data_IF_743409004206
#
_entry.id   IF_743409004206
#
_cell.length_a   1.000
_cell.length_b   1.000
_cell.length_c   1.000
_cell.angle_alpha   90.00
_cell.angle_beta   90.00
_cell.angle_gamma   90.00
#
_symmetry.space_group_name_H-M   'P 1'
#
loop_
_entity.id
_entity.type
_entity.pdbx_description
1 polymer ?
#
# COMPACT_ATOMS: atom_id res chain seq x y z
N UNK A 1 11.90 -24.62 -62.86
CA UNK A 1 11.44 -24.16 -61.83
C UNK A 1 12.87 -23.69 -60.84
N UNK A 2 13.00 -22.33 -60.92
CA UNK A 2 14.26 -22.07 -60.18
C UNK A 2 13.90 -21.58 -58.67
N UNK A 3 13.90 -23.19 -57.74
CA UNK A 3 13.55 -22.92 -56.34
C UNK A 3 14.05 -21.95 -55.90
N UNK A 4 15.37 -21.91 -55.59
CA UNK A 4 15.89 -20.15 -54.91
C UNK A 4 15.58 -18.96 -55.17
N UNK A 5 14.88 -18.98 -56.63
CA UNK A 5 14.05 -17.46 -56.72
C UNK A 5 12.49 -17.60 -56.31
N UNK A 6 12.22 -18.95 -56.20
CA UNK A 6 10.63 -19.07 -55.73
C UNK A 6 10.85 -19.09 -53.93
N UNK A 7 11.55 -19.46 -53.56
CA UNK A 7 12.03 -19.18 -51.65
C UNK A 7 12.24 -17.98 -51.46
N UNK A 8 13.07 -17.36 -52.40
CA UNK A 8 13.63 -15.78 -52.20
C UNK A 8 11.96 -15.07 -52.16
N UNK A 9 11.32 -14.91 -53.70
CA UNK A 9 9.81 -14.30 -53.37
C UNK A 9 9.34 -14.73 -52.39
N UNK A 10 9.07 -16.02 -51.82
CA UNK A 10 8.44 -16.31 -50.61
C UNK A 10 8.59 -15.38 -49.52
N UNK A 11 9.94 -15.89 -49.26
CA UNK A 11 10.74 -15.22 -48.34
C UNK A 11 10.42 -13.75 -48.21
N UNK A 12 10.21 -12.51 -49.24
CA UNK A 12 10.21 -11.40 -49.51
C UNK A 12 9.08 -10.90 -49.24
N UNK A 13 7.93 -11.83 -49.20
CA UNK A 13 6.41 -11.49 -50.23
C UNK A 13 5.61 -11.94 -48.52
N UNK A 14 6.22 -13.42 -48.15
CA UNK A 14 5.00 -13.94 -47.11
C UNK A 14 5.07 -13.22 -45.74
N UNK A 15 3.83 -12.77 -44.99
CA UNK A 15 3.69 -12.22 -43.89
C UNK A 15 4.35 -13.12 -42.75
N UNK A 16 4.55 -12.02 -42.03
CA UNK A 16 5.75 -12.73 -40.97
C UNK A 16 5.48 -13.95 -39.77
N UNK A 17 4.09 -14.19 -39.95
CA UNK A 17 3.91 -15.97 -39.25
C UNK A 17 4.02 -16.81 -40.33
N UNK A 18 4.43 -16.42 -41.69
CA UNK A 18 4.42 -17.66 -42.40
C UNK A 18 6.06 -18.03 -42.58
N UNK A 19 6.98 -17.11 -42.20
CA UNK A 19 8.19 -17.64 -42.31
C UNK A 19 8.66 -18.65 -41.78
N UNK A 20 8.28 -19.32 -40.73
CA UNK A 20 8.80 -20.42 -40.62
C UNK A 20 8.56 -22.00 -41.23
N UNK A 21 7.32 -21.76 -41.96
CA UNK A 21 6.66 -22.49 -43.26
C UNK A 21 8.05 -22.08 -44.28
N UNK A 22 8.22 -21.08 -44.73
CA UNK A 22 9.28 -20.46 -45.96
C UNK A 22 10.66 -21.26 -45.50
N UNK A 23 11.03 -21.14 -44.14
CA UNK A 23 11.72 -21.81 -43.65
C UNK A 23 12.27 -23.71 -43.88
N UNK A 24 10.75 -24.13 -43.70
CA UNK A 24 11.27 -25.39 -43.60
C UNK A 24 10.76 -25.83 -45.30
N UNK A 25 10.04 -25.22 -46.02
CA UNK A 25 10.66 -25.34 -47.61
C UNK A 25 11.78 -24.76 -48.13
N UNK A 26 12.75 -24.20 -47.69
CA UNK A 26 14.19 -23.76 -47.86
C UNK A 26 15.08 -25.12 -47.36
N UNK A 27 14.67 -25.70 -46.74
CA UNK A 27 15.77 -26.97 -45.84
C UNK A 27 15.09 -28.35 -46.70
N UNK A 28 14.07 -28.16 -46.72
CA UNK A 28 13.35 -29.34 -47.92
C UNK A 28 13.93 -29.36 -49.26
N UNK A 29 14.01 -28.07 -49.90
CA UNK A 29 14.67 -28.05 -51.07
C UNK A 29 16.26 -28.14 -51.39
N UNK A 30 16.70 -28.18 -50.22
CA UNK A 30 18.22 -28.05 -49.74
C UNK A 30 18.48 -30.04 -49.66
N UNK A 31 18.10 -30.42 -48.80
CA UNK A 31 17.79 -31.71 -48.80
C UNK A 31 17.18 -32.72 -49.96
N UNK A 32 16.76 -32.17 -51.04
CA UNK A 32 16.56 -32.53 -52.01
C UNK A 32 17.28 -32.52 -53.37
N UNK A 33 18.38 -31.35 -53.04
CA UNK A 33 19.81 -31.14 -53.72
C UNK A 33 19.12 -29.93 -54.97
N UNK A 34 17.62 -29.73 -54.73
CA UNK A 34 17.48 -28.74 -55.59
C UNK A 34 18.41 -27.19 -55.19
N UNK A 35 18.71 -27.02 -54.15
CA UNK A 35 19.88 -25.66 -53.94
C UNK A 35 21.06 -25.90 -53.12
N UNK A 36 22.17 -25.53 -53.83
CA UNK A 36 23.32 -24.92 -53.73
C UNK A 36 22.92 -24.54 -51.79
N UNK A 37 24.65 -25.09 -51.40
CA UNK A 37 24.62 -24.70 -50.07
C UNK A 37 24.79 -23.28 -49.64
N UNK A 38 25.25 -22.42 -50.61
CA UNK A 38 25.36 -21.37 -50.81
C UNK A 38 24.42 -20.49 -51.22
N UNK A 39 23.53 -21.13 -51.73
CA UNK A 39 21.35 -20.38 -51.94
C UNK A 39 21.19 -20.55 -50.85
N UNK A 40 21.59 -21.88 -49.94
CA UNK A 40 20.84 -21.98 -48.92
C UNK A 40 21.15 -21.19 -47.44
N UNK A 41 21.92 -20.37 -47.51
CA UNK A 41 22.84 -19.84 -46.60
C UNK A 41 22.38 -18.18 -46.90
N UNK A 42 22.37 -17.80 -48.07
CA UNK A 42 21.47 -16.93 -48.57
C UNK A 42 20.48 -16.30 -48.41
N UNK A 43 19.23 -17.52 -48.14
CA UNK A 43 18.08 -17.61 -48.45
C UNK A 43 17.59 -17.80 -46.61
N UNK A 44 18.57 -18.48 -45.79
CA UNK A 44 18.52 -18.11 -44.21
C UNK A 44 19.13 -17.25 -44.10
N UNK A 45 19.88 -16.28 -44.62
CA UNK A 45 20.34 -14.95 -43.46
C UNK A 45 18.69 -13.90 -43.96
N UNK A 46 18.49 -14.18 -45.19
CA UNK A 46 16.66 -13.13 -45.89
C UNK A 46 16.24 -13.42 -44.42
N UNK A 47 15.66 -14.68 -44.18
CA UNK A 47 14.82 -15.19 -43.60
C UNK A 47 15.15 -14.48 -41.77
N UNK A 48 15.94 -15.00 -41.41
CA UNK A 48 16.37 -14.60 -40.02
C UNK A 48 16.64 -13.08 -39.76
N UNK A 49 17.26 -11.89 -40.79
CA UNK A 49 16.80 -11.10 -40.62
C UNK A 49 15.84 -10.38 -40.51
N UNK A 50 14.56 -11.13 -41.45
CA UNK A 50 13.18 -10.88 -41.28
C UNK A 50 12.62 -11.12 -39.74
N UNK A 51 13.11 -11.99 -39.33
CA UNK A 51 13.04 -12.82 -37.77
C UNK A 51 12.93 -11.76 -36.52
N UNK A 52 14.28 -11.34 -36.52
CA UNK A 52 15.47 -10.47 -35.80
C UNK A 52 14.53 -9.00 -35.49
N UNK A 53 14.14 -8.52 -37.05
CA UNK A 53 13.24 -7.30 -36.83
C UNK A 53 12.16 -6.89 -35.98
N UNK A 54 11.64 -8.57 -35.26
CA UNK A 54 10.55 -8.66 -34.73
C UNK A 54 11.04 -9.28 -33.26
N UNK A 55 11.73 -8.63 -32.61
CA UNK A 55 11.44 -8.97 -31.08
C UNK A 55 12.64 -9.23 -30.05
N UNK A 56 12.84 -8.48 -29.01
CA UNK A 56 12.32 -8.49 -27.21
C UNK A 56 10.90 -9.48 -27.74
N UNK A 57 10.91 -10.23 -27.74
CA UNK A 57 9.67 -11.54 -27.39
C UNK A 57 9.93 -12.56 -27.75
N UNK A 58 10.48 -13.49 -26.64
CA UNK A 58 11.19 -14.68 -26.34
C UNK A 58 9.95 -15.60 -26.87
N UNK A 59 9.26 -17.01 -27.72
CA UNK A 59 8.67 -17.88 -27.79
C UNK A 59 9.55 -18.85 -27.12
N UNK A 60 9.43 -18.58 -25.82
CA UNK A 60 9.89 -20.33 -25.41
C UNK A 60 8.40 -21.01 -25.09
N UNK A 61 8.70 -22.72 -25.29
CA UNK A 61 7.56 -23.43 -24.63
C UNK A 61 6.70 -23.25 -23.50
N UNK A 62 5.58 -23.71 -23.43
CA UNK A 62 4.47 -23.43 -22.09
C UNK A 62 5.04 -24.38 -21.36
N UNK A 63 6.02 -24.18 -20.74
CA UNK A 63 6.53 -25.01 -18.96
C UNK A 63 5.75 -23.91 -18.20
N UNK A 64 5.61 -24.57 -17.45
CA UNK A 64 4.58 -23.93 -16.15
C UNK A 64 5.15 -22.98 -15.47
N UNK A 65 5.71 -22.20 -15.97
CA UNK A 65 6.61 -20.44 -14.95
C UNK A 65 5.24 -19.55 -15.02
N UNK A 66 4.54 -19.36 -13.88
CA UNK A 66 3.17 -18.49 -13.70
C UNK A 66 3.43 -17.06 -14.22
N UNK A 67 2.75 -16.75 -15.18
CA UNK A 67 2.22 -15.28 -15.61
C UNK A 67 2.71 -14.45 -14.41
N UNK A 68 3.57 -13.78 -14.78
CA UNK A 68 4.18 -12.36 -13.84
C UNK A 68 2.75 -11.98 -13.09
N UNK A 69 2.48 -12.01 -11.91
CA UNK A 69 1.23 -12.03 -11.61
C UNK A 69 1.87 -10.18 -11.46
N UNK A 70 0.40 -9.54 -12.56
CA UNK A 70 0.42 -8.32 -12.33
C UNK A 70 -0.43 -8.06 -11.09
N UNK A 71 1.04 -7.45 -10.11
CA UNK A 71 0.79 -7.03 -8.80
C UNK A 71 0.19 -5.95 -8.18
N UNK A 72 -1.07 -5.29 -9.37
CA UNK A 72 -2.13 -5.03 -8.88
C UNK A 72 -3.61 -6.11 -8.92
N UNK A 73 -3.97 -6.80 -7.72
CA UNK A 73 -5.04 -7.01 -7.43
C UNK A 73 -6.36 -5.92 -7.84
N UNK A 74 -7.52 -6.88 -8.33
CA UNK A 74 -8.41 -6.50 -8.46
C UNK A 74 -9.46 -5.15 -7.35
N UNK A 75 -8.53 -4.66 -6.96
CA UNK A 75 -8.99 -3.97 -5.80
C UNK A 75 -7.80 -2.43 -6.14
N UNK A 76 -8.25 -1.48 -6.72
CA UNK A 76 -7.74 -0.35 -6.91
C UNK A 76 -7.04 -0.06 -5.42
N UNK A 77 -5.86 0.71 -5.64
CA UNK A 77 -5.04 1.62 -4.54
C UNK A 77 -5.74 2.91 -3.94
N UNK A 78 -7.05 2.75 -3.60
CA UNK A 78 -7.63 4.35 -3.40
C UNK A 78 -6.14 4.98 -2.48
N UNK A 79 -6.19 6.07 -2.78
CA UNK A 79 -5.82 7.42 -1.88
C UNK A 79 -6.04 7.14 -0.09
N UNK A 80 -6.87 7.37 -0.02
CA UNK A 80 -8.17 6.83 1.24
C UNK A 80 -7.18 5.16 1.93
N UNK A 81 -6.99 4.93 0.90
CA UNK A 81 -6.97 2.76 1.51
C UNK A 81 -5.54 3.55 2.12
N UNK A 82 -4.45 3.86 0.85
CA UNK A 82 -2.72 4.22 1.32
C UNK A 82 -3.03 5.29 2.54
N UNK A 83 -3.36 5.97 2.77
CA UNK A 83 -3.60 6.93 4.15
C UNK A 83 -4.62 6.44 5.42
N UNK A 84 -4.92 5.52 4.69
CA UNK A 84 -5.55 4.82 6.47
C UNK A 84 -4.14 3.70 6.57
N UNK A 85 -3.65 3.11 5.37
CA UNK A 85 -2.18 1.98 5.65
C UNK A 85 -1.62 2.88 6.81
N UNK A 86 -0.94 3.66 6.44
CA UNK A 86 -0.22 5.03 6.56
C UNK A 86 -0.30 5.06 8.43
N UNK A 87 -1.52 5.60 8.06
CA UNK A 87 -2.00 6.14 9.74
C UNK A 87 -2.06 4.86 11.07
N UNK A 88 -2.03 3.85 10.54
CA UNK A 88 -1.99 2.38 11.39
C UNK A 88 -0.59 2.35 11.77
N UNK A 89 0.50 2.26 10.59
CA UNK A 89 1.54 1.88 10.64
C UNK A 89 2.22 2.83 11.07
N UNK A 90 2.25 3.83 11.47
CA UNK A 90 2.21 5.11 12.35
C UNK A 90 1.89 5.15 13.56
N UNK A 91 0.90 4.34 14.32
CA UNK A 91 0.36 3.99 15.59
C UNK A 91 0.93 4.25 16.71
N UNK A 92 2.68 3.68 16.56
CA UNK A 92 3.51 3.30 17.18
C UNK A 92 3.12 2.10 17.95
N UNK A 93 2.33 0.93 17.75
CA UNK A 93 2.07 0.16 18.43
C UNK A 93 2.38 -1.01 18.20
N UNK A 94 3.76 -0.91 16.87
CA UNK A 94 4.81 -2.01 16.60
C UNK A 94 6.25 -1.37 16.59
N UNK A 95 7.45 -1.85 17.96
CA UNK A 95 8.51 -1.95 18.17
C UNK A 95 9.20 -1.64 16.83
N UNK A 96 10.22 -0.43 16.59
CA UNK A 96 10.75 -0.17 15.69
C UNK A 96 11.33 -1.02 15.04
N UNK A 97 12.21 -1.86 15.51
CA UNK A 97 13.04 -3.41 15.18
C UNK A 97 12.37 -4.39 14.84
N UNK A 98 10.97 -4.64 15.08
CA UNK A 98 10.04 -5.33 14.49
C UNK A 98 9.18 -4.96 13.25
N UNK A 99 9.09 -3.70 13.16
CA UNK A 99 8.03 -3.25 11.93
C UNK A 99 8.88 -3.29 10.72
N UNK A 100 10.87 -3.11 10.80
CA UNK A 100 11.69 -3.69 10.11
C UNK A 100 11.63 -4.08 8.89
N UNK A 101 11.12 -5.70 9.77
CA UNK A 101 10.77 -6.76 9.11
C UNK A 101 9.59 -6.73 8.45
N UNK A 102 8.81 -5.64 8.21
CA UNK A 102 7.90 -6.20 7.54
C UNK A 102 7.51 -5.19 6.64
N UNK A 103 6.03 -5.01 5.62
CA UNK A 103 5.94 -4.19 4.62
C UNK A 103 4.61 -3.18 5.47
N UNK A 104 4.77 -2.25 4.62
CA UNK A 104 3.89 -1.17 5.30
C UNK A 104 2.73 -1.58 5.59
N UNK A 105 2.44 -2.52 4.93
CA UNK A 105 0.71 -3.08 4.89
C UNK A 105 0.30 -4.14 5.88
N UNK A 106 1.80 -5.19 6.07
CA UNK A 106 1.85 -5.38 6.70
C UNK A 106 1.88 -4.92 8.79
N UNK A 107 2.71 -4.10 8.35
CA UNK A 107 2.71 -3.19 9.77
C UNK A 107 1.45 -2.55 10.36
N UNK A 108 1.08 -2.21 9.13
CA UNK A 108 -0.65 -1.47 9.50
C UNK A 108 -1.37 -2.72 9.91
N UNK A 109 -1.81 -3.98 9.21
CA UNK A 109 -2.48 -5.00 10.31
C UNK A 109 -1.98 -5.16 11.67
N UNK A 110 -0.56 -5.40 11.98
CA UNK A 110 -0.14 -5.84 12.77
C UNK A 110 -0.62 -4.68 14.14
N UNK A 111 0.11 -3.49 13.72
CA UNK A 111 -0.55 -2.58 14.52
C UNK A 111 -2.31 -2.37 15.33
N UNK A 112 -3.13 -2.80 13.82
CA UNK A 112 -4.82 -2.97 14.42
C UNK A 112 -4.85 -4.27 15.18
N UNK A 113 -4.07 -5.47 14.82
CA UNK A 113 -3.90 -6.71 16.15
C UNK A 113 -3.42 -6.39 17.23
N UNK A 114 -2.44 -5.50 17.79
CA UNK A 114 -1.78 -5.10 18.54
C UNK A 114 -2.76 -4.02 19.45
N UNK A 115 -3.31 -3.30 18.90
CA UNK A 115 -5.04 -2.75 19.08
C UNK A 115 -5.72 -2.96 19.75
N UNK A 116 -6.36 -4.24 19.20
CA UNK A 116 -7.27 -5.09 19.60
C UNK A 116 -6.78 -5.49 20.57
N UNK A 117 -5.75 -6.42 20.54
CA UNK A 117 -4.65 -7.03 21.89
C UNK A 117 -5.06 -6.54 22.99
N UNK A 118 -4.70 -4.68 23.01
CA UNK A 118 -4.23 -3.80 23.92
C UNK A 118 -6.10 -3.80 24.69
N UNK A 119 -7.19 -3.93 24.34
CA UNK A 119 -8.14 -3.29 24.33
C UNK A 119 -9.10 -5.20 24.94
N UNK A 120 -8.92 -6.16 24.28
CA UNK A 120 -9.94 -7.16 24.95
C UNK A 120 -8.91 -8.17 25.64
N UNK A 121 -7.02 -8.02 25.38
CA UNK A 121 -6.37 -9.32 25.19
C UNK A 121 -6.11 -10.27 24.42
N UNK A 122 -6.75 -10.56 23.54
CA UNK A 122 -6.53 -11.32 21.78
C UNK A 122 -7.22 -10.42 21.37
N UNK A 123 -6.76 -10.79 19.72
CA UNK A 123 -7.57 -10.28 18.01
C UNK A 123 -8.56 -11.40 17.76
N UNK A 124 -9.73 -11.10 18.13
CA UNK A 124 -10.75 -12.54 17.01
C UNK A 124 -11.52 -11.67 16.48
N UNK A 125 -10.97 -11.05 15.47
CA UNK A 125 -11.49 -10.02 14.17
C UNK A 125 -11.45 -10.77 12.86
N UNK A 126 -12.62 -11.21 12.11
CA UNK A 126 -12.83 -11.63 10.85
C UNK A 126 -11.42 -11.66 10.07
N UNK A 127 -11.11 -12.35 9.15
CA UNK A 127 -10.09 -11.77 8.35
C UNK A 127 -10.29 -11.04 7.21
N UNK A 128 -11.50 -10.51 6.72
CA UNK A 128 -12.40 -9.51 6.44
C UNK A 128 -12.29 -8.42 6.77
N UNK A 129 -13.01 -8.46 7.91
CA UNK A 129 -13.17 -7.12 9.26
C UNK A 129 -11.62 -6.24 8.97
N UNK A 130 -10.79 -6.98 9.65
CA UNK A 130 -9.17 -6.68 9.51
C UNK A 130 -8.63 -6.00 8.47
N UNK A 131 -8.93 -6.45 6.95
CA UNK A 131 -8.76 -5.88 6.14
C UNK A 131 -9.53 -4.52 5.44
N UNK A 132 -11.28 -4.73 5.88
CA UNK A 132 -11.66 -3.75 5.75
C UNK A 132 -11.18 -2.37 6.91
N UNK A 133 -10.72 -2.55 8.02
CA UNK A 133 -10.35 -1.18 9.01
C UNK A 133 -9.11 -0.48 8.26
N UNK A 134 -8.43 -1.90 8.23
CA UNK A 134 -6.67 -0.87 7.42
C UNK A 134 -6.77 -0.70 6.03
N UNK A 135 -7.84 -1.30 5.60
CA UNK A 135 -7.51 -0.69 4.11
C UNK A 135 -6.75 -1.64 3.37
N UNK A 136 -6.54 -2.91 3.41
CA UNK A 136 -5.75 -3.89 2.83
C UNK A 136 -6.36 -5.45 2.55
N UNK A 137 -5.79 -6.01 1.49
CA UNK A 137 -6.88 -7.12 0.88
C UNK A 137 -6.56 -8.35 1.81
N UNK A 138 -7.45 -9.11 1.71
CA UNK A 138 -7.27 -10.49 3.00
C UNK A 138 -6.59 -11.17 2.57
N UNK A 139 -5.84 -11.38 1.33
CA UNK A 139 -3.93 -11.75 1.46
C UNK A 139 -3.41 -11.54 1.83
N UNK A 140 -3.14 -10.05 2.02
CA UNK A 140 -2.57 -9.57 2.67
C UNK A 140 -2.19 -9.24 4.22
N UNK A 141 -3.31 -10.06 4.82
CA UNK A 141 -3.55 -9.93 6.12
C UNK A 141 -3.20 -11.55 6.75
N UNK A 142 -3.88 -12.11 5.78
CA UNK A 142 -3.19 -13.62 6.21
C UNK A 142 -1.45 -13.66 5.96
N UNK A 143 -0.97 -13.28 4.95
CA UNK A 143 0.13 -13.17 4.83
C UNK A 143 1.05 -12.14 6.00
N UNK A 144 0.86 -11.41 6.36
CA UNK A 144 0.81 -10.42 7.73
C UNK A 144 0.79 -11.35 8.82
N UNK A 145 -0.29 -12.37 9.05
CA UNK A 145 -0.33 -12.67 10.32
C UNK A 145 0.53 -14.21 10.28
N UNK A 146 0.94 -14.74 9.09
CA UNK A 146 1.49 -15.79 8.82
C UNK A 146 2.95 -15.10 8.82
N UNK A 147 3.78 -14.15 8.56
CA UNK A 147 4.97 -13.97 9.05
C UNK A 147 5.39 -13.56 10.16
N UNK A 148 4.22 -12.98 10.73
CA UNK A 148 4.63 -12.80 12.28
C UNK A 148 4.39 -14.01 12.82
N UNK A 149 3.93 -14.92 12.82
CA UNK A 149 4.20 -15.76 13.18
C UNK A 149 5.09 -17.01 12.77
N UNK A 150 5.44 -16.76 12.02
CA UNK A 150 7.30 -17.64 11.29
C UNK A 150 8.38 -17.06 12.02
N UNK A 151 8.30 -15.33 12.69
CA UNK A 151 8.76 -14.72 13.27
C UNK A 151 8.70 -15.10 15.06
N UNK A 152 7.81 -16.05 15.27
CA UNK A 152 7.63 -16.04 16.96
C UNK A 152 6.81 -15.05 17.34
N UNK A 153 6.30 -14.21 16.64
CA UNK A 153 5.93 -13.01 17.06
C UNK A 153 4.50 -12.93 17.65
N UNK A 154 3.92 -13.79 17.35
CA UNK A 154 1.81 -14.16 17.36
C UNK A 154 1.52 -15.76 17.24
N UNK A 155 0.87 -16.28 18.12
CA UNK A 155 0.40 -17.48 18.05
C UNK A 155 -1.12 -17.30 17.29
N UNK A 156 -1.80 -18.68 16.81
CA UNK A 156 -2.62 -18.24 15.95
C UNK A 156 -3.38 -19.62 16.33
N UNK A 157 -4.55 -19.37 17.29
CA UNK A 157 -5.94 -19.90 17.38
C UNK A 157 -6.37 -20.92 16.66
N UNK A 158 -6.89 -21.52 16.15
CA UNK A 158 -7.51 -21.98 14.92
C UNK A 158 -8.99 -22.47 15.80
N UNK A 159 -10.06 -22.01 15.78
CA UNK A 159 -11.07 -22.53 16.31
C UNK A 159 -12.22 -23.49 15.03
N UNK A 160 -12.18 -24.53 14.94
CA UNK A 160 -12.62 -25.65 14.54
C UNK A 160 -13.47 -25.85 15.54
N UNK A 161 -14.96 -25.68 15.04
CA UNK A 161 -16.44 -25.70 15.37
C UNK A 161 -16.67 -27.21 15.22
N UNK A 162 -16.90 -27.57 13.78
CA UNK A 162 -17.13 -28.76 13.00
C UNK A 162 -15.93 -28.74 12.19
N UNK A 163 -15.66 -30.07 11.17
CA UNK A 163 -15.38 -30.50 9.86
C UNK A 163 -15.56 -29.50 8.96
N UNK A 164 -16.42 -28.91 8.81
CA UNK A 164 -16.54 -27.95 7.90
C UNK A 164 -16.77 -26.46 8.09
N UNK A 165 -17.23 -26.27 9.45
CA UNK A 165 -17.30 -24.77 9.77
C UNK A 165 -16.09 -24.40 10.96
N UNK A 166 -15.18 -23.56 10.93
CA UNK A 166 -14.33 -22.88 11.29
C UNK A 166 -14.79 -21.80 12.21
N UNK A 167 -14.96 -20.98 12.84
CA UNK A 167 -14.69 -19.87 14.11
C UNK A 167 -13.84 -19.27 13.63
N UNK A 168 -13.55 -17.60 13.73
CA UNK A 168 -12.57 -16.64 13.73
C UNK A 168 -11.63 -16.85 14.25
N UNK A 169 -10.66 -17.48 13.90
CA UNK A 169 -8.72 -17.39 14.59
C UNK A 169 -8.85 -16.33 15.72
N UNK A 170 -8.24 -16.88 16.26
CA UNK A 170 -7.90 -15.83 18.07
C UNK A 170 -6.08 -15.94 17.51
N UNK A 171 -5.84 -14.30 17.05
CA UNK A 171 -4.25 -14.14 17.29
C UNK A 171 -3.88 -13.42 18.63
N UNK A 172 -2.65 -13.77 19.29
CA UNK A 172 -2.38 -13.50 20.56
C UNK A 172 -0.92 -13.19 20.01
N UNK A 173 -0.57 -12.11 20.86
CA UNK A 173 0.83 -11.76 20.80
C UNK A 173 1.74 -12.15 21.85
N UNK A 174 2.88 -12.95 21.47
CA UNK A 174 3.28 -13.99 22.60
C UNK A 174 4.80 -13.05 22.75
N UNK A 175 5.46 -12.32 21.83
CA UNK A 175 6.99 -11.49 21.97
C UNK A 175 6.70 -11.09 22.94
N UNK A 176 7.89 -11.23 23.76
CA UNK A 176 8.17 -10.62 25.39
C UNK A 176 8.57 -8.76 25.00
N UNK A 177 9.15 -8.85 23.67
CA UNK A 177 9.65 -7.28 23.34
C UNK A 177 8.63 -6.62 22.96
N UNK A 178 7.27 -7.08 21.93
CA UNK A 178 6.26 -6.43 21.51
C UNK A 178 5.30 -6.71 22.93
N UNK A 179 5.06 -7.03 23.65
CA UNK A 179 4.28 -7.36 24.66
C UNK A 179 5.03 -5.94 25.74
N UNK A 180 6.47 -6.17 25.90
CA UNK A 180 6.29 -4.62 26.73
C UNK A 180 6.43 -3.32 26.02
N UNK A 181 6.69 -3.48 25.00
CA UNK A 181 6.24 -1.83 23.90
C UNK A 181 5.10 -1.67 24.32
N UNK A 182 4.01 -2.96 24.11
CA UNK A 182 3.19 -2.37 24.15
C UNK A 182 2.55 -1.64 25.97
N UNK A 183 3.02 -2.65 26.66
CA UNK A 183 2.73 -1.71 27.67
C UNK A 183 3.33 -0.38 28.08
N UNK A 184 4.58 -0.16 27.31
CA UNK A 184 5.49 1.07 27.66
C UNK A 184 4.26 2.37 26.70
N UNK A 185 3.63 1.95 25.68
CA UNK A 185 3.07 2.75 24.73
C UNK A 185 1.54 2.85 25.14
N UNK A 186 1.19 2.22 26.23
CA UNK A 186 0.07 2.17 26.90
C UNK A 186 0.27 3.56 27.69
N UNK A 187 1.09 3.44 28.92
CA UNK A 187 1.19 4.32 29.69
C UNK A 187 1.57 5.68 29.30
N UNK A 188 1.49 6.12 27.94
CA UNK A 188 1.44 7.79 27.78
C UNK A 188 0.53 8.03 27.14
N UNK A 189 -0.18 7.08 27.16
CA UNK A 189 -1.93 7.51 26.94
C UNK A 189 -2.82 7.55 27.52
N UNK A 190 -2.35 7.22 28.91
CA UNK A 190 -3.45 7.21 30.21
C UNK A 190 -3.53 8.44 30.49
N UNK A 191 -2.70 9.38 31.03
CA UNK A 191 -2.29 10.94 31.60
C UNK A 191 -2.91 11.60 31.11
N UNK A 192 -3.99 11.56 29.60
CA UNK A 192 -4.48 12.73 28.86
C UNK A 192 -6.19 12.75 28.97
N UNK A 193 -6.81 12.98 30.22
CA UNK A 193 -7.43 13.86 30.27
C UNK A 193 -7.82 14.58 31.29
N UNK A 194 -7.90 15.41 31.43
CA UNK A 194 -7.13 16.34 32.36
C UNK A 194 -7.51 17.18 33.63
N UNK A 195 -7.03 17.77 35.14
CA UNK A 195 -7.68 18.99 34.88
C UNK A 195 -6.69 19.85 34.51
N UNK A 196 -7.33 20.98 33.97
CA UNK A 196 -5.99 22.33 33.12
C UNK A 196 -5.13 21.95 33.00
N UNK A 197 -4.86 22.59 31.47
CA UNK A 197 -3.76 22.39 30.43
C UNK A 197 -2.90 23.07 31.20
N UNK A 198 -1.68 22.30 31.37
CA UNK A 198 -0.63 22.64 31.56
C UNK A 198 0.80 22.10 30.32
N UNK A 199 0.69 22.82 29.37
CA UNK A 199 1.75 22.50 28.33
C UNK A 199 2.92 21.26 28.66
N UNK A 200 2.88 19.96 28.05
CA UNK A 200 4.06 19.34 27.67
C UNK A 200 4.95 20.23 27.00
N UNK A 201 5.83 21.16 27.68
CA UNK A 201 6.63 21.68 27.47
C UNK A 201 7.84 21.07 26.97
N UNK A 202 8.88 21.04 25.68
CA UNK A 202 9.81 20.80 25.50
C UNK A 202 11.17 21.27 26.65
N UNK A 203 11.86 20.34 27.05
CA UNK A 203 12.43 20.83 28.29
C UNK A 203 13.38 21.57 28.40
N UNK A 204 12.99 23.54 29.19
CA UNK A 204 13.68 24.40 29.00
C UNK A 204 15.05 24.28 29.24
N UNK A 205 16.02 24.42 28.47
CA UNK A 205 17.40 24.54 28.61
C UNK A 205 17.48 25.40 30.02
N UNK A 206 18.34 24.64 31.20
CA UNK A 206 18.68 25.86 32.11
C UNK A 206 20.13 25.84 31.61
N UNK A 207 19.95 27.52 30.98
CA UNK A 207 21.62 27.68 31.01
C UNK A 207 21.63 28.47 32.57
N UNK A 208 23.09 27.93 32.84
CA UNK A 208 23.90 28.26 34.31
C UNK A 208 24.51 30.18 34.22
N UNK A 209 23.81 30.08 34.83
CA UNK A 209 24.08 31.95 35.17
C UNK A 209 25.64 32.20 35.22
N UNK A 210 25.70 32.86 34.01
CA UNK A 210 27.22 33.93 33.68
C UNK A 210 27.03 35.02 34.60
N UNK A 211 27.44 35.21 35.84
CA UNK A 211 27.22 36.53 36.51
C UNK A 211 28.38 37.31 35.80
N UNK A 212 27.28 38.29 34.76
CA UNK A 212 28.10 39.64 33.67
C UNK A 212 28.37 40.25 34.88
N UNK A 213 29.24 41.08 35.25
CA UNK A 213 29.47 41.95 36.30
C UNK A 213 29.10 43.78 36.12
N UNK A 214 28.46 43.58 34.97
CA UNK A 214 27.80 45.11 34.43
C UNK A 214 26.29 44.83 33.88
N UNK A 215 25.57 46.21 34.54
CA UNK A 215 24.04 46.16 34.34
C UNK A 215 23.69 46.43 32.47
N UNK A 216 23.08 45.39 31.98
CA UNK A 216 23.05 45.06 30.89
C UNK A 216 21.38 45.93 30.72
N UNK A 217 20.99 46.83 30.61
CA UNK A 217 20.23 47.67 30.35
C UNK A 217 18.86 46.96 30.13
N UNK A 218 17.56 47.00 31.08
CA UNK A 218 16.53 46.40 30.86
C UNK A 218 15.34 47.62 30.72
N UNK A 219 16.05 47.96 29.04
CA UNK A 219 15.09 48.41 27.78
C UNK A 219 13.54 47.83 28.60
N UNK A 220 12.37 48.49 28.58
CA UNK A 220 10.85 47.92 28.93
C UNK A 220 10.42 47.24 27.30
N UNK A 221 10.32 46.05 27.50
CA UNK A 221 9.66 44.91 26.57
C UNK A 221 8.64 45.77 26.57
N UNK A 222 7.91 46.17 25.60
CA UNK A 222 6.42 46.55 25.81
C UNK A 222 5.71 44.78 25.31
N UNK A 223 4.61 44.84 25.67
CA UNK A 223 3.48 43.73 25.43
C UNK A 223 3.12 43.99 24.16
N UNK A 224 3.87 43.33 22.69
CA UNK A 224 3.60 43.25 21.61
C UNK A 224 1.98 42.22 21.63
N UNK A 225 1.05 42.62 21.44
CA UNK A 225 -0.41 41.93 21.32
C UNK A 225 -0.14 41.07 20.41
N UNK A 226 0.19 39.45 20.21
CA UNK A 226 0.15 38.75 19.25
C UNK A 226 -1.63 39.03 17.95
N UNK A 227 -0.77 38.73 16.51
CA UNK A 227 -1.56 39.16 15.62
C UNK A 227 -2.58 38.03 15.78
N UNK A 228 -3.74 38.44 16.44
CA UNK A 228 -5.07 37.65 16.10
C UNK A 228 -6.31 38.78 16.36
N UNK A 229 -6.36 39.80 15.13
CA UNK A 229 -7.18 40.57 14.98
C UNK A 229 -8.17 40.02 14.35
N UNK A 230 -9.06 40.04 14.68
CA UNK A 230 -10.48 39.47 13.96
C UNK A 230 -10.67 40.50 12.89
N UNK A 231 -11.69 39.36 11.82
CA UNK A 231 -12.79 40.47 10.71
C UNK A 231 -13.51 41.08 11.09
N UNK A 232 -13.62 42.05 11.55
CA UNK A 232 -15.15 42.31 12.03
C UNK A 232 -15.94 42.64 11.15
N UNK A 233 -17.48 42.62 12.10
CA UNK A 233 -18.63 42.68 11.43
C UNK A 233 -18.99 44.31 11.14
N UNK A 234 -19.60 44.84 10.18
CA UNK A 234 -19.75 46.09 10.24
C UNK A 234 -21.42 46.18 10.66
N UNK A 235 -21.58 46.39 11.85
CA UNK A 235 -22.80 47.62 12.55
C UNK A 235 -23.55 47.47 11.16
N UNK A 236 -24.73 47.89 11.90
CA UNK A 236 -25.94 48.48 12.53
C UNK A 236 -26.66 49.23 11.16
N UNK A 237 -28.01 49.20 11.95
CA UNK A 237 -29.35 49.97 11.65
C UNK A 237 -30.20 49.64 10.80
N UNK A 238 -31.66 49.06 11.24
CA UNK A 238 -32.75 50.11 10.90
C UNK A 238 -34.06 49.03 11.75
N UNK A 239 -34.78 49.43 12.35
CA UNK A 239 -36.02 49.54 12.83
C UNK A 239 -36.88 48.69 12.03
N UNK A 240 -38.04 48.17 13.05
CA UNK A 240 -39.39 47.82 13.20
C UNK A 240 -40.13 47.13 12.27
N UNK A 241 -41.02 46.29 12.76
CA UNK A 241 -42.21 45.69 11.95
C UNK A 241 -42.75 44.33 12.61
N UNK A 242 -43.52 44.92 13.94
CA UNK A 242 -44.44 43.44 14.00
C UNK A 242 -45.45 43.53 13.22
N UNK A 243 -46.12 42.22 12.54
CA UNK A 243 -47.10 41.66 12.79
C UNK A 243 -47.23 40.26 12.86
N UNK A 244 -48.10 40.35 13.78
CA UNK A 244 -48.82 38.81 14.06
C UNK A 244 -49.67 38.61 12.87
N UNK A 245 -50.15 37.15 12.33
CA UNK A 245 -50.98 36.61 12.10
C UNK A 245 -50.66 35.24 11.10
N UNK A 246 -50.85 33.83 11.33
CA UNK A 246 -52.16 33.70 11.80
C UNK A 246 -52.23 31.77 11.91
N UNK A 247 -52.51 31.05 12.97
CA UNK A 247 -52.85 29.83 12.93
C UNK A 247 -54.00 29.58 12.07
N UNK A 248 -54.48 28.64 11.07
CA UNK A 248 -55.22 28.08 10.68
C UNK A 248 -54.68 26.97 9.62
N UNK A 249 -55.17 25.63 10.22
CA UNK A 249 -56.69 24.93 10.50
C UNK A 249 -56.58 24.14 9.30
N UNK A 250 -56.34 23.21 8.78
CA UNK A 250 -57.50 21.90 7.83
C UNK A 250 -57.21 20.59 7.94
N UNK A 251 -58.80 19.69 8.49
CA UNK A 251 -58.32 18.81 8.34
C UNK A 251 -59.58 18.23 7.03
N UNK A 252 -59.07 17.12 6.84
CA UNK A 252 -60.05 16.47 6.15
C UNK A 252 -60.67 16.70 4.28
N UNK A 253 -60.16 15.99 3.73
CA UNK A 253 -60.95 15.24 3.30
C UNK A 253 -60.35 13.39 2.90
#
# INVERSE_FOLDING_TARGET
MNYAYEIRRQAEAAPRAALPAVASALWKAFGEGHLSEVEAEALAAVIEARQVSSGSGKNLPPDRAGSPRTGAGSRPRTDASMARRRRWAASGRLPPGLASRFTLAEQAVLSLVAAETGRRGDCRLAVGHLAAIVGVAETTVRNAIREARKLGLVTVEERRVTGFRNDTNVVRIVSAEWTAWLRLARKGSRETLPPSFEGVGCKSAKRTHTDVPYPVNSGARSRQKGCRQAAGDPADRATSGNREAGRAGRAMR
#
